data_IF_901587742181
#
_entry.id   IF_901587742181
#
_cell.length_a   1.000
_cell.length_b   1.000
_cell.length_c   1.000
_cell.angle_alpha   90.00
_cell.angle_beta   90.00
_cell.angle_gamma   90.00
#
_symmetry.space_group_name_H-M   'P 1'
#
loop_
_entity.id
_entity.type
_entity.pdbx_description
1 polymer ?
#
# COMPACT_ATOMS: atom_id res chain seq x y z
N UNK A 1 38.66 33.97 -13.29
CA UNK A 1 38.27 35.67 -13.69
C UNK A 1 36.66 35.28 -14.33
N UNK A 2 36.31 35.88 -13.19
CA UNK A 2 35.01 37.36 -13.30
C UNK A 2 34.53 37.03 -11.74
N UNK A 3 34.49 37.89 -11.10
CA UNK A 3 33.60 38.12 -9.93
C UNK A 3 32.39 39.10 -10.19
N UNK A 4 31.19 38.58 -9.99
CA UNK A 4 30.33 40.21 -10.16
C UNK A 4 29.17 39.60 -8.77
N UNK A 5 29.83 40.82 -7.68
CA UNK A 5 28.60 40.60 -6.42
C UNK A 5 27.98 41.79 -6.99
N UNK A 6 26.44 41.37 -6.42
CA UNK A 6 25.32 42.56 -6.60
C UNK A 6 24.55 42.77 -5.05
N UNK A 7 24.78 43.78 -4.32
CA UNK A 7 24.05 43.47 -2.95
C UNK A 7 23.15 44.59 -2.69
N UNK A 8 22.18 44.10 -2.04
CA UNK A 8 21.26 45.17 -1.31
C UNK A 8 20.34 46.08 -2.15
N UNK A 9 18.73 46.00 -2.06
CA UNK A 9 18.39 46.64 -1.53
C UNK A 9 16.98 46.80 -0.46
N UNK A 10 16.95 47.24 0.45
CA UNK A 10 16.07 47.36 1.84
C UNK A 10 15.74 48.84 1.87
N UNK A 11 14.02 49.33 1.75
CA UNK A 11 13.50 49.99 1.83
C UNK A 11 12.30 49.16 2.68
N UNK A 12 12.25 49.75 4.01
CA UNK A 12 11.31 50.83 4.70
C UNK A 12 9.81 50.93 4.31
N UNK A 13 8.52 50.82 4.85
CA UNK A 13 7.58 51.89 4.88
C UNK A 13 7.03 51.62 6.58
N UNK A 14 6.99 52.17 7.47
CA UNK A 14 6.81 52.60 9.16
C UNK A 14 5.77 53.50 8.88
N UNK A 15 4.82 53.77 9.36
CA UNK A 15 3.89 55.29 10.19
C UNK A 15 2.75 54.40 9.20
N UNK A 16 1.36 55.07 10.38
CA UNK A 16 1.09 55.88 11.37
C UNK A 16 0.26 55.18 11.79
N UNK A 17 0.32 55.56 13.83
CA UNK A 17 -1.25 55.44 14.57
C UNK A 17 -2.29 56.48 14.33
N UNK A 18 -3.42 56.47 14.47
CA UNK A 18 -4.30 57.13 15.01
C UNK A 18 -5.30 57.32 16.28
N UNK A 19 -5.25 57.16 16.81
CA UNK A 19 -5.97 56.89 18.47
C UNK A 19 -7.36 58.30 18.66
N UNK A 20 -8.06 58.36 18.97
CA UNK A 20 -9.17 58.80 19.73
C UNK A 20 -10.39 57.73 20.55
N UNK A 21 -10.37 57.78 21.85
CA UNK A 21 -10.87 58.61 22.62
C UNK A 21 -11.98 58.60 22.81
N UNK A 22 -12.36 57.90 24.71
CA UNK A 22 -13.54 57.60 25.18
C UNK A 22 -14.37 58.64 25.61
N UNK A 23 -15.30 58.78 25.64
CA UNK A 23 -15.83 58.91 27.21
C UNK A 23 -17.00 57.26 27.54
N UNK A 24 -16.84 57.00 28.90
CA UNK A 24 -18.18 56.04 29.76
C UNK A 24 -19.39 56.56 29.83
N UNK A 25 -20.04 55.92 29.91
CA UNK A 25 -21.33 55.86 31.14
C UNK A 25 -21.87 54.83 31.34
N UNK A 26 -21.56 54.83 33.04
CA UNK A 26 -21.73 53.59 33.73
C UNK A 26 -23.78 53.80 33.95
N UNK A 27 -24.00 52.08 33.85
CA UNK A 27 -24.91 51.98 34.69
C UNK A 27 -25.19 50.01 35.05
N UNK A 28 -24.74 50.05 36.20
CA UNK A 28 -25.02 48.78 36.69
C UNK A 28 -26.35 48.24 36.99
N UNK A 29 -26.32 47.12 36.57
CA UNK A 29 -27.41 45.77 37.23
C UNK A 29 -26.26 44.46 37.44
N UNK A 30 -26.81 43.86 38.82
CA UNK A 30 -25.86 42.68 38.83
C UNK A 30 -26.86 41.93 39.08
N UNK A 31 -27.32 41.04 37.84
CA UNK A 31 -28.01 39.54 37.58
C UNK A 31 -27.01 38.68 37.53
N UNK A 32 -26.47 38.06 38.95
CA UNK A 32 -26.63 36.64 39.18
C UNK A 32 -27.12 35.65 38.54
N UNK A 33 -26.85 34.90 37.55
CA UNK A 33 -27.20 33.46 36.76
C UNK A 33 -26.00 32.95 36.45
N UNK A 34 -26.05 31.84 37.05
CA UNK A 34 -25.42 30.79 37.31
C UNK A 34 -26.06 29.99 36.25
N UNK A 35 -25.73 29.90 35.18
CA UNK A 35 -25.93 28.65 34.16
C UNK A 35 -24.88 27.55 33.83
N UNK A 36 -25.31 26.46 34.74
CA UNK A 36 -24.82 25.48 33.93
C UNK A 36 -25.59 24.87 33.23
N UNK A 37 -25.21 25.21 32.10
CA UNK A 37 -25.84 24.69 30.48
C UNK A 37 -24.85 23.45 30.09
N UNK A 38 -24.99 22.48 30.69
CA UNK A 38 -24.66 21.45 29.74
C UNK A 38 -25.91 21.56 28.88
N UNK A 39 -24.90 21.70 28.01
CA UNK A 39 -25.67 21.38 26.66
C UNK A 39 -26.47 19.44 26.52
N UNK A 40 -27.52 19.49 26.82
CA UNK A 40 -27.72 17.69 26.39
C UNK A 40 -28.42 18.58 24.76
N UNK A 41 -27.18 18.08 24.05
CA UNK A 41 -27.71 17.50 22.37
C UNK A 41 -28.34 16.24 22.73
N UNK A 42 -29.73 16.35 23.24
CA UNK A 42 -31.24 15.19 22.40
C UNK A 42 -30.83 15.25 21.20
N UNK A 43 -29.98 14.93 20.59
CA UNK A 43 -30.16 14.70 19.43
C UNK A 43 -30.85 12.98 18.86
N UNK A 44 -31.56 13.23 19.02
CA UNK A 44 -32.61 11.37 17.96
C UNK A 44 -31.79 10.55 17.48
N UNK A 45 -30.66 9.88 17.88
CA UNK A 45 -30.05 9.33 17.31
C UNK A 45 -31.35 8.32 15.92
N UNK A 46 -30.48 8.87 14.98
CA UNK A 46 -31.71 8.05 13.37
C UNK A 46 -32.05 6.92 13.84
N UNK A 47 -32.87 6.38 13.45
CA UNK A 47 -32.82 4.81 13.62
C UNK A 47 -33.81 4.00 12.61
N UNK A 48 -34.08 3.03 12.52
CA UNK A 48 -34.49 2.30 11.64
C UNK A 48 -34.91 0.75 11.78
N UNK A 49 -36.49 0.20 11.91
CA UNK A 49 -37.02 -1.15 12.27
C UNK A 49 -37.06 -1.85 10.91
N UNK A 50 -35.94 -2.75 10.72
CA UNK A 50 -35.84 -3.81 9.92
C UNK A 50 -35.64 -5.50 10.63
N UNK A 51 -37.21 -6.47 9.68
CA UNK A 51 -37.21 -7.29 10.57
C UNK A 51 -36.36 -8.52 10.43
N UNK A 52 -35.84 -8.99 11.06
CA UNK A 52 -35.29 -10.12 11.45
C UNK A 52 -35.17 -11.15 9.63
N UNK A 53 -35.76 -11.45 9.21
CA UNK A 53 -35.96 -12.64 8.01
C UNK A 53 -35.52 -11.32 6.70
N UNK A 54 -36.24 -9.93 6.69
CA UNK A 54 -35.74 -9.27 5.77
C UNK A 54 -34.32 -8.82 6.15
N UNK A 55 -33.63 -8.55 7.05
CA UNK A 55 -31.90 -8.44 7.39
C UNK A 55 -31.33 -9.13 7.09
N UNK A 56 -31.77 -10.81 7.38
CA UNK A 56 -30.99 -12.06 6.56
C UNK A 56 -31.14 -12.18 5.07
N UNK A 57 -32.43 -11.86 4.93
CA UNK A 57 -32.15 -12.06 3.10
C UNK A 57 -31.83 -11.19 1.97
N UNK A 58 -31.51 -9.88 2.80
CA UNK A 58 -30.76 -8.76 2.55
C UNK A 58 -28.97 -8.85 2.63
N UNK A 59 -28.77 -9.95 3.29
CA UNK A 59 -27.11 -9.94 4.04
C UNK A 59 -26.74 -9.19 4.95
N UNK A 60 -27.48 -8.66 5.75
CA UNK A 60 -27.17 -7.67 6.40
C UNK A 60 -26.68 -9.00 7.92
N UNK A 61 -25.51 -8.49 8.06
CA UNK A 61 -24.56 -9.23 9.38
C UNK A 61 -24.68 -8.36 10.39
N UNK A 62 -24.34 -8.71 12.02
CA UNK A 62 -23.94 -8.33 12.66
C UNK A 62 -22.64 -9.06 13.41
N UNK A 63 -21.73 -8.41 14.20
CA UNK A 63 -20.64 -9.06 15.03
C UNK A 63 -20.82 -8.00 16.08
N UNK A 64 -20.59 -8.86 17.24
CA UNK A 64 -20.05 -7.95 18.51
C UNK A 64 -19.24 -7.62 18.53
N UNK A 65 -18.89 -6.18 19.00
CA UNK A 65 -17.63 -4.90 19.61
C UNK A 65 -17.22 -5.80 20.52
N UNK A 66 -15.89 -5.59 20.13
CA UNK A 66 -15.24 -6.03 21.08
C UNK A 66 -13.78 -5.75 21.19
N UNK A 67 -12.83 -6.03 22.16
CA UNK A 67 -11.21 -6.47 22.13
C UNK A 67 -10.22 -6.42 20.90
N UNK A 68 -10.13 -6.21 20.01
CA UNK A 68 -9.36 -6.77 18.98
C UNK A 68 -7.88 -6.02 19.16
N UNK A 69 -6.68 -6.57 17.66
CA UNK A 69 -5.46 -6.34 17.11
C UNK A 69 -5.70 -5.35 16.14
N UNK A 70 -4.88 -4.06 15.96
CA UNK A 70 -4.77 -3.22 14.58
C UNK A 70 -3.77 -3.55 14.47
N UNK A 71 -3.28 -3.16 13.20
CA UNK A 71 -2.08 -3.56 12.76
C UNK A 71 -1.32 -2.05 12.47
N UNK A 72 0.10 -2.03 13.11
CA UNK A 72 0.87 -0.35 12.25
C UNK A 72 1.69 -0.81 11.14
N UNK A 73 0.99 -0.68 10.17
CA UNK A 73 0.85 -0.84 8.72
C UNK A 73 1.88 0.29 8.22
N UNK A 74 3.04 0.08 7.67
CA UNK A 74 3.42 0.97 6.27
C UNK A 74 3.14 0.57 4.99
N UNK A 75 2.34 1.17 4.18
CA UNK A 75 2.34 0.97 2.58
C UNK A 75 3.57 1.41 1.72
N UNK A 76 4.61 0.48 1.10
CA UNK A 76 5.63 0.89 0.68
C UNK A 76 5.74 0.55 -0.77
N UNK A 77 6.57 0.45 -1.91
CA UNK A 77 6.59 0.41 -3.16
C UNK A 77 7.18 -0.25 -3.52
N UNK A 78 8.09 -1.01 -4.72
CA UNK A 78 9.20 -2.37 -4.54
C UNK A 78 9.06 -2.40 -6.11
N UNK A 79 9.73 -3.33 -6.45
CA UNK A 79 10.28 -3.65 -7.86
C UNK A 79 10.63 -5.56 -7.69
N UNK A 80 10.35 -6.10 -8.76
CA UNK A 80 10.48 -7.44 -8.74
C UNK A 80 11.58 -7.77 -9.90
N UNK A 81 12.52 -8.09 -8.82
CA UNK A 81 13.81 -8.65 -9.67
C UNK A 81 14.30 -10.17 -9.39
N UNK A 82 14.92 -10.82 -10.35
CA UNK A 82 15.22 -11.96 -10.52
C UNK A 82 16.19 -12.03 -9.26
N UNK A 83 15.89 -13.50 -8.36
CA UNK A 83 16.83 -13.48 -7.88
C UNK A 83 18.58 -13.95 -7.92
N UNK A 84 19.26 -13.54 -6.96
CA UNK A 84 20.96 -13.72 -7.35
C UNK A 84 21.34 -15.05 -7.67
N UNK A 85 21.66 -15.52 -8.14
CA UNK A 85 22.54 -16.60 -8.54
C UNK A 85 21.90 -17.58 -9.52
N UNK A 86 20.60 -16.83 -9.50
CA UNK A 86 19.33 -17.26 -10.56
C UNK A 86 19.24 -16.74 -11.92
N UNK A 87 20.45 -16.03 -12.47
CA UNK A 87 20.56 -15.34 -13.59
C UNK A 87 22.05 -15.47 -14.13
N UNK A 88 22.11 -15.83 -15.34
CA UNK A 88 23.08 -16.63 -16.41
C UNK A 88 23.20 -15.35 -17.67
N UNK A 89 24.51 -15.21 -17.36
CA UNK A 89 24.71 -14.25 -18.91
C UNK A 89 25.50 -15.21 -19.30
N UNK A 90 24.93 -15.25 -20.58
CA UNK A 90 25.80 -17.02 -21.89
C UNK A 90 26.38 -15.97 -23.01
N UNK A 91 27.76 -16.13 -22.58
CA UNK A 91 28.69 -15.38 -23.65
C UNK A 91 29.19 -16.45 -24.35
N UNK A 92 30.01 -15.83 -25.29
CA UNK A 92 30.57 -16.34 -26.59
C UNK A 92 32.06 -17.38 -26.08
N UNK A 93 32.56 -18.47 -25.88
CA UNK A 93 33.97 -19.22 -25.79
C UNK A 93 34.99 -18.07 -26.26
N UNK A 94 35.00 -18.19 -27.57
CA UNK A 94 35.75 -17.84 -28.29
C UNK A 94 34.52 -16.86 -29.49
N UNK A 95 35.89 -15.69 -29.98
CA UNK A 95 35.30 -15.07 -30.70
C UNK A 95 35.00 -15.47 -32.33
N UNK A 96 34.22 -14.85 -33.11
CA UNK A 96 33.68 -15.48 -34.52
C UNK A 96 32.29 -14.65 -34.48
N UNK A 97 31.78 -15.40 -35.86
CA UNK A 97 30.73 -14.56 -36.55
C UNK A 97 29.62 -15.55 -36.32
N UNK A 98 28.40 -15.03 -35.63
CA UNK A 98 27.07 -15.28 -35.22
C UNK A 98 26.63 -16.24 -36.16
N UNK A 99 26.19 -17.56 -36.56
CA UNK A 99 25.94 -18.45 -37.50
C UNK A 99 24.24 -18.82 -37.55
N UNK A 100 23.82 -18.74 -36.31
CA UNK A 100 22.52 -19.19 -36.09
C UNK A 100 22.24 -18.63 -34.74
N UNK A 101 20.70 -18.18 -34.41
CA UNK A 101 20.46 -18.07 -33.42
C UNK A 101 18.87 -19.22 -33.05
N UNK A 102 19.09 -19.87 -32.05
CA UNK A 102 18.07 -21.02 -31.84
C UNK A 102 17.00 -20.75 -30.76
N UNK A 103 17.36 -19.29 -29.84
CA UNK A 103 16.70 -19.19 -28.94
C UNK A 103 16.01 -17.34 -29.19
N UNK A 104 14.75 -16.89 -29.07
CA UNK A 104 14.63 -15.68 -28.77
C UNK A 104 14.11 -15.46 -27.13
N UNK A 105 13.97 -14.11 -27.21
CA UNK A 105 13.64 -13.23 -25.71
C UNK A 105 12.06 -13.92 -25.82
N UNK A 106 11.82 -14.33 -24.26
CA UNK A 106 10.76 -14.81 -23.82
C UNK A 106 11.00 -16.47 -24.00
N UNK A 107 11.40 -17.04 -24.49
CA UNK A 107 11.67 -18.95 -24.97
C UNK A 107 12.44 -19.74 -23.62
N UNK A 108 11.27 -20.55 -23.10
CA UNK A 108 11.95 -20.84 -22.12
C UNK A 108 12.92 -22.44 -22.85
N UNK A 109 13.92 -22.21 -22.05
CA UNK A 109 15.12 -23.09 -22.19
C UNK A 109 15.42 -23.87 -21.22
N UNK A 110 16.13 -25.31 -21.33
CA UNK A 110 16.51 -25.66 -20.27
C UNK A 110 18.13 -25.73 -20.30
N UNK A 111 18.93 -26.46 -19.23
CA UNK A 111 20.18 -26.23 -19.47
C UNK A 111 20.41 -27.28 -20.04
N UNK A 112 21.93 -26.96 -20.89
CA UNK A 112 22.53 -27.37 -21.90
C UNK A 112 21.77 -27.37 -23.37
N UNK A 113 20.40 -26.67 -23.23
CA UNK A 113 19.96 -26.43 -24.54
C UNK A 113 20.92 -25.68 -25.44
N UNK A 114 21.04 -25.67 -26.74
CA UNK A 114 21.81 -24.72 -27.78
C UNK A 114 20.90 -23.66 -28.12
N UNK A 115 21.74 -22.27 -27.91
CA UNK A 115 21.00 -20.68 -27.76
C UNK A 115 21.75 -20.03 -29.25
N UNK A 116 23.00 -20.58 -29.31
CA UNK A 116 23.80 -19.67 -30.61
C UNK A 116 24.43 -21.06 -31.71
N UNK A 117 24.91 -20.52 -32.56
CA UNK A 117 26.00 -21.12 -33.14
C UNK A 117 26.83 -20.24 -33.58
N UNK A 118 28.13 -20.72 -33.51
CA UNK A 118 29.17 -19.47 -33.55
C UNK A 118 30.75 -20.00 -34.43
N UNK A 119 30.91 -19.26 -35.05
CA UNK A 119 31.96 -19.80 -36.10
C UNK A 119 33.09 -18.96 -35.46
N UNK A 120 34.22 -19.78 -34.58
CA UNK A 120 35.17 -19.85 -34.37
C UNK A 120 36.60 -19.30 -35.01
N UNK A 121 36.60 -17.84 -35.04
CA UNK A 121 38.04 -17.42 -35.81
C UNK A 121 39.31 -17.90 -35.85
N UNK A 122 39.77 -19.04 -34.75
CA UNK A 122 40.74 -19.49 -34.24
C UNK A 122 40.71 -20.49 -34.74
N UNK A 123 39.42 -21.71 -34.94
CA UNK A 123 38.96 -22.94 -35.43
C UNK A 123 38.68 -23.21 -36.75
N UNK A 124 38.08 -21.74 -37.56
CA UNK A 124 37.30 -21.76 -38.71
C UNK A 124 35.93 -22.96 -38.19
N UNK A 125 35.58 -23.41 -37.29
CA UNK A 125 34.63 -24.53 -37.25
C UNK A 125 33.56 -23.93 -36.11
N UNK A 126 32.37 -24.52 -36.34
CA UNK A 126 30.94 -24.01 -35.76
C UNK A 126 31.14 -24.51 -34.06
N UNK A 127 30.46 -24.17 -33.10
CA UNK A 127 30.51 -24.37 -31.65
C UNK A 127 29.20 -23.79 -31.34
N UNK A 128 28.88 -24.48 -30.58
CA UNK A 128 27.43 -24.35 -30.18
C UNK A 128 27.54 -23.65 -28.86
N UNK A 129 26.62 -22.49 -28.43
CA UNK A 129 27.07 -21.96 -27.55
C UNK A 129 24.94 -22.34 -26.77
N UNK A 130 25.28 -22.63 -25.44
CA UNK A 130 23.99 -23.57 -24.84
C UNK A 130 23.97 -22.34 -23.52
N UNK A 131 22.50 -22.91 -23.00
CA UNK A 131 22.12 -22.40 -21.80
C UNK A 131 22.99 -23.23 -20.35
N UNK A 132 23.88 -22.19 -19.66
CA UNK A 132 23.97 -22.74 -18.88
C UNK A 132 23.00 -23.09 -17.49
N UNK A 133 21.25 -22.68 -17.39
CA UNK A 133 20.86 -23.48 -16.61
C UNK A 133 19.16 -23.52 -17.59
N UNK A 134 18.24 -23.98 -16.86
CA UNK A 134 17.12 -23.59 -16.92
C UNK A 134 16.41 -23.05 -16.62
N UNK A 135 15.47 -22.10 -17.64
CA UNK A 135 14.66 -20.76 -17.39
C UNK A 135 14.11 -20.06 -18.58
N UNK A 136 14.12 -18.64 -18.38
CA UNK A 136 13.92 -17.85 -19.44
C UNK A 136 14.44 -16.66 -20.02
N UNK A 137 14.50 -16.23 -21.52
CA UNK A 137 15.54 -15.93 -22.11
C UNK A 137 15.14 -14.20 -22.02
N UNK A 138 15.40 -13.60 -20.70
CA UNK A 138 14.81 -12.20 -20.42
C UNK A 138 15.83 -11.40 -21.83
N UNK A 139 16.57 -11.62 -22.18
CA UNK A 139 17.91 -10.63 -23.28
C UNK A 139 18.52 -11.46 -23.89
N UNK A 140 18.39 -10.73 -25.45
CA UNK A 140 19.07 -11.29 -26.15
C UNK A 140 19.98 -10.25 -26.89
N UNK A 141 21.10 -10.27 -27.07
CA UNK A 141 22.32 -8.79 -27.18
C UNK A 141 22.80 -9.51 -29.35
N UNK A 142 22.74 -10.64 -28.90
CA UNK A 142 23.17 -11.21 -30.52
C UNK A 142 22.25 -11.13 -31.43
N UNK A 143 22.88 -11.19 -32.97
CA UNK A 143 22.11 -10.95 -34.00
C UNK A 143 23.40 -11.98 -35.00
N UNK A 144 22.43 -12.46 -35.82
CA UNK A 144 23.43 -13.10 -36.68
C UNK A 144 23.44 -12.19 -37.88
N UNK A 145 24.73 -13.17 -38.10
CA UNK A 145 26.09 -12.55 -38.77
C UNK A 145 26.58 -10.94 -38.12
N UNK A 146 26.26 -10.69 -36.40
CA UNK A 146 27.19 -9.65 -35.69
C UNK A 146 28.43 -10.82 -35.37
N UNK A 147 29.83 -10.27 -34.87
CA UNK A 147 30.61 -11.12 -34.20
C UNK A 147 30.49 -10.79 -32.74
N UNK A 148 30.60 -12.05 -32.66
CA UNK A 148 30.44 -12.18 -30.54
C UNK A 148 32.04 -12.12 -30.67
N UNK A 149 31.86 -11.35 -29.54
CA UNK A 149 33.66 -11.47 -28.85
C UNK A 149 33.84 -11.99 -27.39
N UNK A 150 34.54 -12.77 -26.64
CA UNK A 150 34.97 -13.21 -26.01
C UNK A 150 34.33 -12.21 -24.58
N UNK A 151 33.72 -12.65 -23.53
CA UNK A 151 33.37 -11.99 -22.57
C UNK A 151 31.89 -11.01 -22.95
N UNK A 152 31.80 -10.90 -23.79
CA UNK A 152 30.49 -9.93 -24.24
C UNK A 152 29.34 -11.13 -24.37
N UNK A 153 28.39 -10.42 -23.25
CA UNK A 153 26.59 -11.42 -23.57
C UNK A 153 26.18 -11.88 -24.47
N UNK A 154 25.71 -13.05 -25.21
CA UNK A 154 24.75 -12.85 -26.51
C UNK A 154 23.52 -13.27 -25.51
N UNK A 155 23.55 -13.85 -24.57
CA UNK A 155 22.06 -14.06 -23.74
C UNK A 155 21.64 -13.48 -22.11
N UNK A 156 20.83 -13.36 -21.92
CA UNK A 156 20.27 -13.40 -20.36
C UNK A 156 19.43 -14.30 -19.88
N UNK A 157 19.55 -15.55 -19.29
CA UNK A 157 18.65 -16.71 -19.20
C UNK A 157 18.58 -16.28 -17.57
N UNK A 158 17.08 -16.40 -17.44
CA UNK A 158 16.81 -16.14 -15.64
C UNK A 158 16.10 -17.54 -15.15
N UNK A 159 16.01 -18.24 -13.81
CA UNK A 159 15.43 -19.21 -13.71
C UNK A 159 14.37 -18.41 -12.64
N UNK A 160 12.96 -17.94 -13.04
CA UNK A 160 11.79 -16.96 -12.75
C UNK A 160 10.93 -17.58 -11.84
N UNK A 161 11.17 -19.01 -11.45
CA UNK A 161 10.24 -19.92 -10.25
C UNK A 161 10.13 -19.03 -8.55
N UNK A 162 11.12 -18.19 -8.56
CA UNK A 162 11.23 -16.99 -7.15
C UNK A 162 11.56 -15.98 -7.89
N UNK A 163 11.60 -15.07 -7.13
CA UNK A 163 11.66 -13.66 -7.06
C UNK A 163 11.89 -12.62 -6.33
N UNK A 164 12.90 -12.06 -5.83
CA UNK A 164 12.75 -10.97 -4.56
C UNK A 164 12.01 -9.57 -5.54
N UNK A 165 11.26 -9.02 -4.42
CA UNK A 165 10.70 -8.13 -3.90
C UNK A 165 11.46 -6.93 -3.57
N UNK A 166 12.15 -6.23 -3.96
CA UNK A 166 12.91 -4.82 -3.13
C UNK A 166 12.00 -3.99 -3.41
N UNK A 167 11.96 -3.78 -1.87
CA UNK A 167 10.87 -2.43 -1.55
C UNK A 167 11.72 -1.61 -1.09
N UNK A 168 11.03 -0.10 -1.48
CA UNK A 168 11.52 1.31 -0.98
C UNK A 168 11.13 1.71 0.09
N UNK A 169 12.33 1.80 1.67
CA UNK A 169 11.81 2.55 2.61
C UNK A 169 12.35 3.70 2.17
N UNK A 170 11.19 4.98 2.90
CA UNK A 170 11.66 5.89 2.71
C UNK A 170 11.60 6.88 4.01
N UNK A 171 12.70 7.64 4.44
CA UNK A 171 12.37 8.21 6.03
C UNK A 171 12.68 7.63 7.04
N UNK A 172 11.70 8.13 8.00
CA UNK A 172 11.36 7.57 9.44
C UNK A 172 11.00 5.73 10.04
N UNK A 173 10.36 5.56 8.43
CA UNK A 173 9.98 4.02 8.62
C UNK A 173 10.88 2.93 8.57
N UNK A 174 12.37 3.76 7.94
CA UNK A 174 13.67 2.26 7.67
C UNK A 174 13.69 2.19 9.16
N UNK A 175 13.66 2.67 10.20
CA UNK A 175 14.48 2.64 11.76
C UNK A 175 13.33 1.87 12.16
N UNK A 176 12.13 1.59 11.89
CA UNK A 176 10.97 0.44 12.32
C UNK A 176 10.93 -0.86 11.16
N UNK A 177 11.34 -0.82 10.47
CA UNK A 177 10.95 -1.89 9.33
C UNK A 177 12.24 -2.93 9.70
N UNK A 178 12.41 -4.05 10.03
CA UNK A 178 13.66 -5.37 10.30
C UNK A 178 13.30 -6.29 9.49
N UNK A 179 14.36 -7.03 9.52
CA UNK A 179 13.66 -8.30 9.06
C UNK A 179 13.17 -9.39 9.57
N UNK A 180 12.51 -10.07 9.08
CA UNK A 180 10.87 -11.46 9.66
C UNK A 180 9.92 -10.44 9.96
N UNK A 181 9.92 -9.46 9.63
CA UNK A 181 8.25 -8.34 9.67
C UNK A 181 7.43 -9.30 8.36
N UNK A 182 6.13 -9.43 8.35
CA UNK A 182 5.79 -9.64 7.78
C UNK A 182 5.05 -9.08 6.50
N UNK A 183 4.71 -9.24 5.08
CA UNK A 183 4.60 -8.36 4.32
C UNK A 183 3.62 -9.20 3.37
N UNK A 184 2.63 -8.53 3.20
CA UNK A 184 1.70 -8.63 1.88
C UNK A 184 2.33 -7.73 0.71
N UNK A 185 2.68 -8.36 -0.47
CA UNK A 185 3.00 -7.89 -1.43
C UNK A 185 1.82 -8.01 -2.57
N UNK A 186 1.43 -6.86 -3.25
CA UNK A 186 0.47 -6.69 -4.12
C UNK A 186 0.86 -6.22 -5.35
N UNK A 187 0.54 -6.90 -6.04
CA UNK A 187 0.96 -7.11 -8.12
C UNK A 187 -0.03 -6.11 -8.37
N UNK A 188 0.31 -4.59 -9.12
CA UNK A 188 -0.42 -3.59 -9.41
C UNK A 188 -1.39 -3.79 -10.72
N UNK A 189 -0.93 -4.94 -11.07
CA UNK A 189 -1.85 -5.00 -12.86
C UNK A 189 -3.08 -5.76 -12.36
N UNK A 190 -3.29 -6.66 -11.88
CA UNK A 190 -4.35 -7.49 -11.17
C UNK A 190 -4.69 -7.46 -9.79
N UNK A 191 -4.20 -6.76 -9.23
CA UNK A 191 -4.74 -6.85 -7.28
C UNK A 191 -4.50 -8.03 -6.44
N UNK A 192 -3.40 -9.20 -7.61
CA UNK A 192 -3.18 -10.40 -7.22
C UNK A 192 -2.06 -9.97 -6.08
N UNK A 193 -2.32 -10.83 -5.01
CA UNK A 193 -1.58 -10.99 -3.95
C UNK A 193 -0.60 -12.10 -3.25
N UNK A 194 0.66 -11.70 -2.56
CA UNK A 194 1.48 -13.09 -1.64
C UNK A 194 1.70 -12.58 -0.74
N UNK A 195 1.53 -13.41 0.22
CA UNK A 195 2.37 -12.95 1.81
C UNK A 195 3.34 -13.55 1.98
N UNK A 196 4.33 -12.78 2.44
CA UNK A 196 5.77 -13.75 2.50
C UNK A 196 6.46 -12.83 4.04
N UNK A 197 7.37 -13.04 4.25
CA UNK A 197 7.69 -12.46 5.67
C UNK A 197 9.37 -11.54 4.97
N UNK A 198 9.85 -9.92 5.32
CA UNK A 198 11.26 -9.58 5.00
C UNK A 198 12.41 -10.23 5.09
N UNK A 199 13.09 -10.66 4.29
CA UNK A 199 14.18 -11.45 4.54
C UNK A 199 15.76 -10.99 5.17
N UNK A 200 15.80 -10.01 4.49
CA UNK A 200 16.71 -8.97 4.72
C UNK A 200 16.29 -7.27 4.54
N UNK A 201 17.34 -6.05 5.29
CA UNK A 201 17.66 -5.22 5.14
C UNK A 201 18.90 -4.87 4.43
N UNK A 202 19.06 -4.04 2.94
CA UNK A 202 20.02 -4.31 2.22
C UNK A 202 20.99 -2.80 3.05
N UNK A 203 22.14 -3.51 3.79
CA UNK A 203 23.44 -2.52 4.22
C UNK A 203 23.27 -0.84 3.43
N UNK A 204 22.55 -0.59 2.00
CA UNK A 204 23.08 0.21 1.58
C UNK A 204 22.08 1.15 1.15
N UNK A 205 21.95 2.34 1.47
CA UNK A 205 20.69 2.65 0.30
C UNK A 205 20.77 2.88 -1.38
N UNK A 206 19.72 3.09 -2.22
CA UNK A 206 19.69 2.94 -3.25
C UNK A 206 19.77 4.55 -3.33
N UNK A 207 20.95 4.92 -4.16
CA UNK A 207 21.19 5.96 -4.15
C UNK A 207 20.60 7.18 -5.23
N UNK A 208 19.80 6.74 -6.17
CA UNK A 208 18.86 7.17 -7.21
C UNK A 208 17.36 7.45 -6.33
N UNK A 209 16.83 6.69 -5.42
CA UNK A 209 15.77 7.11 -4.86
C UNK A 209 16.04 7.73 -3.19
N UNK A 210 16.91 6.98 -2.63
CA UNK A 210 17.78 7.42 -1.34
C UNK A 210 17.10 7.06 -0.17
N UNK A 211 16.71 5.92 -0.67
CA UNK A 211 15.68 4.96 0.20
C UNK A 211 16.86 3.56 0.29
N UNK A 212 16.31 3.28 1.84
CA UNK A 212 16.83 1.67 2.43
C UNK A 212 15.64 0.76 1.81
N UNK A 213 16.22 -0.27 1.20
CA UNK A 213 15.74 -1.31 0.19
C UNK A 213 15.69 -2.69 1.64
N UNK A 214 14.44 -2.67 1.76
CA UNK A 214 14.07 -4.40 2.41
C UNK A 214 13.61 -5.47 0.81
N UNK A 215 13.96 -6.61 1.26
CA UNK A 215 14.12 -7.36 0.53
C UNK A 215 13.00 -8.45 1.22
N UNK A 216 12.17 -8.98 0.08
CA UNK A 216 11.13 -10.59 -0.22
C UNK A 216 11.66 -11.35 -0.97
N UNK A 217 10.99 -12.37 -0.35
CA UNK A 217 11.16 -13.81 -1.50
C UNK A 217 9.57 -14.19 -1.57
N UNK A 218 9.34 -14.24 -3.10
CA UNK A 218 8.19 -14.46 -3.85
C UNK A 218 7.85 -15.94 -4.25
N UNK A 219 7.37 -16.60 -4.44
CA UNK A 219 7.21 -17.83 -5.33
C UNK A 219 6.50 -17.29 -6.66
N UNK A 220 7.07 -18.11 -7.55
CA UNK A 220 6.43 -17.39 -8.79
C UNK A 220 6.34 -18.87 -9.81
N UNK A 221 5.77 -19.64 -9.25
CA UNK A 221 5.70 -20.83 -9.78
C UNK A 221 4.79 -21.06 -11.36
N UNK A 222 3.38 -20.34 -11.08
CA UNK A 222 2.59 -19.69 -12.08
C UNK A 222 2.68 -19.15 -13.19
N UNK A 223 4.14 -18.07 -12.98
CA UNK A 223 4.65 -17.52 -13.93
C UNK A 223 4.36 -16.03 -14.25
N UNK A 224 2.90 -15.55 -13.38
CA UNK A 224 2.58 -14.44 -14.00
C UNK A 224 3.35 -12.89 -12.62
N UNK A 225 4.14 -13.36 -11.91
CA UNK A 225 5.02 -12.42 -11.15
C UNK A 225 6.09 -12.02 -12.17
N UNK A 226 6.64 -10.66 -12.51
CA UNK A 226 7.00 -10.23 -13.59
C UNK A 226 8.62 -9.95 -13.40
N UNK A 227 9.92 -9.99 -13.48
CA UNK A 227 10.89 -9.19 -13.19
C UNK A 227 10.64 -7.61 -13.96
N UNK A 228 11.17 -6.32 -13.14
CA UNK A 228 10.86 -5.26 -13.31
C UNK A 228 8.98 -4.42 -13.28
N UNK A 229 8.28 -5.53 -12.32
CA UNK A 229 6.91 -4.95 -12.85
C UNK A 229 6.86 -4.02 -10.95
N UNK A 230 6.42 -2.85 -11.07
CA UNK A 230 6.41 -2.39 -10.01
C UNK A 230 5.26 -3.08 -8.77
N UNK A 231 5.45 -3.30 -7.94
CA UNK A 231 4.42 -4.07 -6.53
C UNK A 231 4.46 -2.81 -5.51
N UNK A 232 3.07 -2.43 -5.12
CA UNK A 232 2.85 -2.24 -3.51
C UNK A 232 3.01 -3.60 -2.49
N UNK A 233 3.50 -2.70 -1.19
CA UNK A 233 3.53 -4.04 -0.43
C UNK A 233 2.88 -3.30 0.83
N UNK A 234 2.33 -4.16 1.83
CA UNK A 234 2.01 -3.95 3.21
C UNK A 234 3.00 -3.98 3.97
N UNK A 235 3.70 -3.53 4.65
CA UNK A 235 4.51 -4.56 5.75
C UNK A 235 3.81 -4.26 6.92
N UNK A 236 3.87 -4.67 8.12
CA UNK A 236 3.11 -4.69 9.33
C UNK A 236 3.89 -4.78 10.45
N UNK A 237 4.81 -3.55 10.66
CA UNK A 237 5.71 -3.06 11.98
C UNK A 237 5.64 -3.46 13.64
N UNK A 238 3.88 -3.36 14.13
CA UNK A 238 3.49 -3.63 14.79
C UNK A 238 2.42 -4.01 14.71
N UNK A 239 1.84 -4.87 16.31
CA UNK A 239 0.38 -5.03 16.47
C UNK A 239 -0.20 -4.43 17.85
N UNK A 240 -1.01 -3.75 18.12
CA UNK A 240 -1.21 -3.26 19.05
C UNK A 240 -2.74 -3.95 19.53
N UNK A 241 -3.24 -3.57 20.58
CA UNK A 241 -4.26 -4.12 20.87
C UNK A 241 -5.86 -2.94 21.42
N UNK A 242 -6.36 -3.25 20.89
CA UNK A 242 -7.38 -2.09 21.11
C UNK A 242 -8.48 -3.16 22.26
N UNK A 243 -8.92 -2.15 23.24
CA UNK A 243 -9.73 -2.64 23.76
C UNK A 243 -11.17 -2.77 22.90
N UNK A 244 -11.80 -1.74 21.94
CA UNK A 244 -13.02 -1.81 21.34
C UNK A 244 -12.51 -1.77 19.77
N UNK A 245 -13.05 -2.84 19.16
CA UNK A 245 -12.20 -2.67 17.45
C UNK A 245 -13.85 -2.99 16.83
N UNK A 246 -14.04 -2.87 15.86
CA UNK A 246 -14.63 -3.02 14.56
C UNK A 246 -14.23 -3.23 13.31
N UNK A 247 -14.96 -4.34 12.24
CA UNK A 247 -14.61 -4.35 10.94
C UNK A 247 -14.74 -2.77 10.36
N UNK A 248 -13.50 -3.31 9.48
CA UNK A 248 -14.01 -1.35 8.68
C UNK A 248 -15.04 -1.45 8.13
N UNK A 249 -15.34 -2.24 7.13
CA UNK A 249 -17.07 -2.72 6.56
C UNK A 249 -18.08 -2.40 7.38
N UNK A 250 -17.94 -1.86 8.89
CA UNK A 250 -19.17 -1.09 9.88
C UNK A 250 -19.05 -0.08 9.69
N UNK A 251 -17.91 0.55 8.92
CA UNK A 251 -17.80 2.30 9.12
C UNK A 251 -19.01 2.82 8.14
N UNK A 252 -19.72 4.15 8.39
CA UNK A 252 -20.31 4.88 7.18
C UNK A 252 -19.85 6.36 7.76
N UNK A 253 -20.14 6.90 6.76
CA UNK A 253 -20.53 8.53 7.19
C UNK A 253 -22.17 8.99 7.15
N UNK A 254 -21.80 9.84 8.22
CA UNK A 254 -23.72 10.26 8.19
C UNK A 254 -23.55 11.38 7.11
N UNK A 255 -24.65 12.27 7.01
CA UNK A 255 -24.91 13.57 5.89
C UNK A 255 -23.91 14.56 7.26
N UNK A 256 -23.68 15.00 7.77
CA UNK A 256 -22.67 15.85 8.74
C UNK A 256 -20.95 15.48 8.49
N UNK A 257 -20.84 14.35 7.90
CA UNK A 257 -19.44 13.85 7.84
C UNK A 257 -18.74 13.38 8.66
N UNK A 258 -19.52 12.89 9.84
CA UNK A 258 -19.28 12.12 11.05
C UNK A 258 -18.96 10.97 10.55
N UNK A 259 -18.13 9.96 11.23
CA UNK A 259 -17.96 8.33 11.78
C UNK A 259 -19.08 7.85 12.35
N UNK A 260 -19.95 6.75 11.73
CA UNK A 260 -21.09 6.21 12.20
C UNK A 260 -20.83 5.11 11.96
N UNK A 261 -21.46 3.93 13.06
CA UNK A 261 -21.84 2.38 12.91
C UNK A 261 -22.93 2.33 13.79
N UNK A 262 -23.36 1.31 12.68
CA UNK A 262 -25.27 0.99 12.99
C UNK A 262 -25.04 -0.57 13.61
N UNK A 263 -26.09 0.21 15.58
CA UNK A 263 -25.98 -0.72 16.40
C UNK A 263 -27.16 -1.22 16.22
N UNK A 264 -27.56 -3.08 16.52
CA UNK A 264 -28.84 -3.70 16.36
C UNK A 264 -29.00 -3.78 17.78
N UNK A 265 -30.54 -3.83 17.75
CA UNK A 265 -31.00 -4.12 18.85
C UNK A 265 -32.47 -4.58 18.75
N UNK A 266 -32.13 -6.44 18.66
CA UNK A 266 -33.53 -6.77 18.07
C UNK A 266 -33.82 -6.24 16.43
N UNK A 267 -35.03 -5.50 16.09
CA UNK A 267 -35.15 -5.47 14.97
C UNK A 267 -34.97 -4.05 14.61
N UNK A 268 -34.74 -3.17 15.53
CA UNK A 268 -34.23 -2.04 15.62
C UNK A 268 -32.58 -2.24 15.29
N UNK A 269 -32.06 -1.16 14.44
CA UNK A 269 -31.12 -0.48 14.19
C UNK A 269 -31.21 1.15 14.39
N UNK A 270 -30.10 1.03 15.27
CA UNK A 270 -29.74 2.62 15.21
C UNK A 270 -28.61 3.27 14.88
N UNK A 271 -28.24 4.55 14.78
CA UNK A 271 -26.80 5.15 14.03
C UNK A 271 -26.51 5.64 15.19
N UNK A 272 -25.06 4.98 15.51
CA UNK A 272 -24.15 5.64 16.37
C UNK A 272 -22.90 6.49 16.22
N UNK A 273 -22.83 8.10 15.93
CA UNK A 273 -21.89 8.47 15.93
C UNK A 273 -20.87 7.59 16.78
N UNK A 274 -19.46 7.85 16.30
CA UNK A 274 -17.99 7.06 17.33
C UNK A 274 -16.89 7.89 17.08
N UNK A 275 -16.40 8.11 17.79
CA UNK A 275 -15.01 8.48 17.66
C UNK A 275 -13.76 7.57 17.18
N UNK A 276 -12.63 7.49 16.51
CA UNK A 276 -11.65 6.43 15.73
C UNK A 276 -10.31 6.94 16.37
N UNK A 277 -9.88 5.33 16.47
CA UNK A 277 -8.46 5.30 17.62
C UNK A 277 -7.71 4.93 15.84
N UNK A 278 -6.67 4.11 16.36
CA UNK A 278 -5.72 3.41 15.21
C UNK A 278 -6.88 2.79 14.29
N UNK A 279 -6.30 2.58 12.98
CA UNK A 279 -7.09 1.87 12.16
C UNK A 279 -6.07 0.80 11.10
N UNK A 280 -6.17 -0.18 10.96
CA UNK A 280 -5.58 -0.92 10.05
C UNK A 280 -6.72 -1.26 8.58
N UNK A 281 -5.70 -2.34 7.73
CA UNK A 281 -6.76 -2.52 6.62
C UNK A 281 -8.27 -3.56 7.19
N UNK A 282 -8.47 -4.06 8.12
CA UNK A 282 -9.45 -4.61 8.12
C UNK A 282 -10.49 -4.55 9.11
N UNK A 283 -9.98 -3.46 10.53
CA UNK A 283 -10.27 -2.80 11.36
C UNK A 283 -9.93 -1.60 11.88
N UNK A 284 -10.89 -1.03 12.94
CA UNK A 284 -10.75 0.33 13.36
C UNK A 284 -11.21 -0.03 14.64
N UNK A 285 -10.02 0.94 15.75
CA UNK A 285 -10.12 1.17 17.02
C UNK A 285 -11.21 2.07 17.27
N UNK A 286 -12.62 1.56 18.42
CA UNK A 286 -13.03 2.87 18.59
C UNK A 286 -13.18 3.32 20.27
N UNK A 287 -12.62 4.74 19.86
CA UNK A 287 -12.66 5.51 21.29
C UNK A 287 -13.42 5.55 22.13
N UNK A 288 -14.67 5.97 21.60
CA UNK A 288 -15.63 6.27 21.86
C UNK A 288 -17.04 6.14 21.10
N UNK A 289 -18.36 6.21 21.78
CA UNK A 289 -19.68 6.05 20.74
C UNK A 289 -20.10 4.57 20.72
N UNK A 290 -19.35 3.62 21.65
CA UNK A 290 -19.70 2.08 21.26
C UNK A 290 -19.44 1.84 22.51
N UNK A 291 -19.94 0.29 23.41
CA UNK A 291 -19.67 -0.57 23.96
C UNK A 291 -19.16 -1.52 23.63
N UNK A 292 -18.43 -2.45 24.45
CA UNK A 292 -17.98 -3.88 24.33
C UNK A 292 -19.56 -5.03 24.16
N UNK A 293 -19.57 -5.82 23.39
CA UNK A 293 -20.72 -6.36 23.32
C UNK A 293 -21.97 -6.17 22.38
N UNK A 294 -21.97 -4.98 22.32
CA UNK A 294 -23.24 -4.28 20.98
C UNK A 294 -22.69 -4.82 19.80
N UNK A 295 -23.78 -5.20 19.32
CA UNK A 295 -23.78 -5.84 17.74
C UNK A 295 -24.11 -4.98 16.84
N UNK A 296 -22.71 -4.93 16.27
CA UNK A 296 -22.88 -3.80 15.44
C UNK A 296 -22.90 -4.48 13.65
N UNK A 297 -23.71 -4.12 12.48
CA UNK A 297 -23.42 -4.07 11.50
C UNK A 297 -22.24 -4.06 10.80
N UNK A 298 -21.69 -5.57 10.56
CA UNK A 298 -20.54 -5.60 10.10
C UNK A 298 -20.27 -5.62 8.30
N UNK A 299 -21.64 -6.18 7.82
CA UNK A 299 -21.78 -6.52 6.55
C UNK A 299 -23.47 -5.27 6.06
N UNK A 300 -23.15 -5.42 4.66
CA UNK A 300 -24.84 -4.48 4.51
C UNK A 300 -24.87 -3.00 5.14
N UNK A 301 -23.88 -2.27 5.66
CA UNK A 301 -24.39 -1.44 6.64
C UNK A 301 -24.74 -0.54 5.61
N UNK A 302 -24.65 -0.04 4.37
CA UNK A 302 -25.29 1.14 3.80
C UNK A 302 -26.61 0.53 3.43
N UNK A 303 -27.45 -0.93 2.97
CA UNK A 303 -28.80 -0.48 3.43
C UNK A 303 -29.23 -0.48 4.30
N UNK A 304 -28.78 -0.52 5.92
CA UNK A 304 -29.00 0.08 6.95
C UNK A 304 -29.23 1.63 6.82
N UNK A 305 -28.58 2.30 6.33
CA UNK A 305 -27.96 3.56 5.97
C UNK A 305 -29.28 4.51 5.30
N UNK A 306 -29.44 3.77 3.99
CA UNK A 306 -30.08 3.85 2.98
C UNK A 306 -32.03 4.11 3.56
N UNK A 307 -32.02 3.21 4.91
CA UNK A 307 -33.33 2.45 4.96
C UNK A 307 -33.54 3.95 6.47
N UNK A 308 -32.88 3.72 6.69
CA UNK A 308 -32.72 5.30 7.80
C UNK A 308 -33.15 6.62 7.55
N UNK A 309 -32.31 6.80 6.09
CA UNK A 309 -32.42 8.11 5.29
C UNK A 309 -33.66 8.17 4.43
N UNK A 310 -34.45 7.08 4.10
CA UNK A 310 -35.91 7.17 3.68
C UNK A 310 -36.80 7.75 4.99
N UNK A 311 -36.40 6.35 6.33
CA UNK A 311 -37.84 7.20 7.17
C UNK A 311 -37.35 8.35 7.66
N UNK A 312 -36.65 9.30 7.59
CA UNK A 312 -36.11 10.31 8.09
C UNK A 312 -37.32 11.22 7.22
N UNK A 313 -36.89 11.42 5.98
CA UNK A 313 -37.43 11.73 4.66
C UNK A 313 -39.77 11.94 4.58
N UNK A 314 -39.89 10.39 5.36
CA UNK A 314 -41.15 10.39 4.92
C UNK A 314 -41.72 10.83 6.59
N UNK A 315 -40.72 11.84 7.36
CA UNK A 315 -41.38 12.56 8.87
C UNK A 315 -41.62 13.72 8.54
N UNK A 316 -41.13 14.57 7.52
CA UNK A 316 -41.25 15.91 7.45
C UNK A 316 -42.63 16.34 6.42
N UNK A 317 -43.32 15.18 6.02
CA UNK A 317 -44.38 15.45 4.88
C UNK A 317 -46.10 15.67 6.00
#
# INVERSE_FOLDING_TARGET
MIRITLAALLAFLAAALVACGSPADEHGHDDVHSATDAAHIDGHAAATTIPADIAEASGIRTAAAGPGRIADEHEVQGLLVPAEGRVARVTARFPGPIRALRAGVGDRVRAGQPLAIVESNLSLSGYTVASPISGVVLQRFASVGAVASEGTPLFEVADLSTLWVDLHIFGTDAGHITAGIPVTVTRMSDGATATTVLERILPGTATASQSTVARAVIDNADGFWRPGAAVRARVVVDQAEAPLAVPVTALQTDEGGRDVVYVREGDRYEERVVALGRRDAENVEVTAGLRAGEAVVVAQSFLVKADIGKAAVAHEH
#
